data_IF_126461538163
#
_entry.id   IF_126461538163
#
_cell.length_a   1.000
_cell.length_b   1.000
_cell.length_c   1.000
_cell.angle_alpha   90.00
_cell.angle_beta   90.00
_cell.angle_gamma   90.00
#
_symmetry.space_group_name_H-M   'P 1'
#
loop_
_entity.id
_entity.type
_entity.pdbx_description
1 polymer ?
#
# COMPACT_ATOMS: atom_id res chain seq x y z
N UNK A 1 44.62 24.58 -45.85
CA UNK A 1 43.38 23.99 -45.60
C UNK A 1 42.28 24.91 -46.45
N UNK A 2 41.98 24.67 -47.25
CA UNK A 2 41.00 25.67 -47.90
C UNK A 2 39.44 26.00 -47.04
N UNK A 3 39.20 27.56 -47.08
CA UNK A 3 37.92 28.10 -46.34
C UNK A 3 36.91 27.64 -46.96
N UNK A 4 36.33 26.92 -48.10
CA UNK A 4 35.27 26.00 -48.29
C UNK A 4 35.32 24.55 -47.49
N UNK A 5 36.64 24.11 -47.21
CA UNK A 5 36.79 23.18 -46.08
C UNK A 5 36.68 23.53 -44.78
N UNK A 6 36.95 24.65 -44.27
CA UNK A 6 36.72 25.07 -42.91
C UNK A 6 35.19 25.03 -42.73
N UNK A 7 34.38 26.11 -43.83
CA UNK A 7 32.75 26.25 -43.21
C UNK A 7 32.17 24.98 -43.33
N UNK A 8 32.49 24.42 -43.98
CA UNK A 8 31.68 22.45 -44.15
C UNK A 8 31.99 21.85 -42.67
N UNK A 9 33.12 22.07 -42.40
CA UNK A 9 33.20 21.27 -40.91
C UNK A 9 32.89 21.71 -39.73
N UNK A 10 32.73 23.11 -39.83
CA UNK A 10 31.78 24.17 -38.92
C UNK A 10 30.58 24.02 -38.87
N UNK A 11 29.64 24.01 -40.01
CA UNK A 11 28.42 23.20 -39.90
C UNK A 11 28.10 22.03 -39.70
N UNK A 12 28.96 20.72 -40.13
CA UNK A 12 28.57 19.55 -39.39
C UNK A 12 29.15 19.78 -37.25
N UNK A 13 29.60 20.22 -37.34
CA UNK A 13 30.20 20.47 -35.77
C UNK A 13 28.76 21.28 -35.26
N UNK A 14 28.23 22.45 -35.78
CA UNK A 14 27.13 23.00 -35.70
C UNK A 14 26.03 22.07 -35.28
N UNK A 15 25.35 20.89 -36.39
CA UNK A 15 24.80 20.15 -35.95
C UNK A 15 24.29 18.92 -35.30
N UNK A 16 26.03 18.48 -34.80
CA UNK A 16 26.47 17.65 -34.11
C UNK A 16 25.99 18.40 -32.53
N UNK A 17 26.37 19.65 -32.19
CA UNK A 17 25.92 20.78 -31.01
C UNK A 17 24.46 20.52 -30.86
N UNK A 18 24.21 20.75 -31.93
CA UNK A 18 22.60 21.01 -31.78
C UNK A 18 21.82 19.25 -31.11
N UNK A 19 22.35 18.37 -32.14
CA UNK A 19 21.55 17.16 -31.31
C UNK A 19 21.88 16.64 -30.28
N UNK A 20 22.94 16.97 -29.93
CA UNK A 20 23.90 16.51 -28.28
C UNK A 20 23.10 17.67 -27.21
N UNK A 21 22.92 19.03 -27.83
CA UNK A 21 21.45 19.77 -26.70
C UNK A 21 20.17 19.45 -26.68
N UNK A 22 19.63 18.63 -27.49
CA UNK A 22 18.19 18.15 -28.02
C UNK A 22 18.10 17.09 -26.82
N UNK A 23 19.44 16.18 -26.59
CA UNK A 23 19.54 14.56 -26.27
C UNK A 23 19.75 14.91 -25.17
N UNK A 24 20.62 16.29 -24.36
CA UNK A 24 20.46 16.58 -23.05
C UNK A 24 19.07 17.16 -22.61
N UNK A 25 18.55 17.59 -23.49
CA UNK A 25 17.34 18.52 -22.71
C UNK A 25 15.98 17.25 -22.65
N UNK A 26 16.45 16.09 -23.49
CA UNK A 26 15.17 14.73 -23.62
C UNK A 26 15.64 14.13 -22.27
N UNK A 27 17.08 13.76 -21.85
CA UNK A 27 17.30 13.54 -21.11
C UNK A 27 16.65 14.69 -19.67
N UNK A 28 16.99 15.77 -19.09
CA UNK A 28 16.74 17.08 -18.19
C UNK A 28 14.92 16.35 -18.16
N UNK A 29 14.30 16.60 -19.42
CA UNK A 29 13.08 16.15 -19.62
C UNK A 29 12.53 15.18 -18.53
N UNK A 30 13.07 13.90 -18.94
CA UNK A 30 12.66 12.97 -18.02
C UNK A 30 13.08 12.41 -16.59
N UNK A 31 14.37 13.19 -16.29
CA UNK A 31 14.69 13.23 -14.95
C UNK A 31 14.24 14.07 -14.11
N UNK A 32 13.52 15.32 -14.40
CA UNK A 32 12.80 15.75 -14.13
C UNK A 32 11.54 15.12 -13.46
N UNK A 33 10.56 14.49 -14.34
CA UNK A 33 9.22 13.97 -14.86
C UNK A 33 9.28 12.69 -13.64
N UNK A 34 10.70 11.72 -13.81
CA UNK A 34 10.76 10.84 -13.01
C UNK A 34 11.16 11.25 -11.18
N UNK A 35 11.99 12.54 -11.24
CA UNK A 35 11.89 13.13 -9.66
C UNK A 35 10.40 13.14 -9.45
N UNK A 36 9.60 14.25 -9.92
CA UNK A 36 8.51 14.75 -9.32
C UNK A 36 7.74 13.62 -8.99
N UNK A 37 7.25 12.27 -10.21
CA UNK A 37 6.77 11.12 -9.73
C UNK A 37 7.17 10.49 -8.53
N UNK A 38 8.50 10.47 -8.10
CA UNK A 38 9.26 9.90 -7.54
C UNK A 38 8.76 10.83 -5.72
N UNK A 39 8.57 11.94 -5.65
CA UNK A 39 7.79 12.55 -4.76
C UNK A 39 6.37 12.27 -4.20
N UNK A 40 5.38 12.09 -5.65
CA UNK A 40 4.23 11.25 -5.63
C UNK A 40 4.56 10.16 -4.67
N UNK A 41 4.90 9.42 -5.05
CA UNK A 41 5.44 8.27 -4.60
C UNK A 41 5.64 8.20 -3.20
N UNK A 42 6.42 9.25 -2.24
CA UNK A 42 6.67 8.94 -1.20
C UNK A 42 5.64 9.84 -0.40
N UNK A 43 5.20 10.67 -0.84
CA UNK A 43 3.86 11.30 -0.25
C UNK A 43 2.58 10.12 -0.08
N UNK A 44 2.13 9.66 -1.51
CA UNK A 44 1.73 7.81 -1.14
C UNK A 44 1.85 6.85 0.31
N UNK A 45 3.16 7.02 0.60
CA UNK A 45 3.66 6.00 1.50
C UNK A 45 3.73 6.50 2.61
N UNK A 46 3.73 8.48 2.63
CA UNK A 46 3.15 8.05 4.46
C UNK A 46 2.01 7.98 4.34
N UNK A 47 1.03 8.41 3.48
CA UNK A 47 -0.41 8.73 3.40
C UNK A 47 -0.78 7.21 4.06
N UNK A 48 -0.70 5.95 3.60
CA UNK A 48 -0.57 4.63 3.56
C UNK A 48 -0.20 4.13 5.13
N UNK A 49 1.22 5.09 5.61
CA UNK A 49 1.52 4.43 7.11
C UNK A 49 0.64 5.06 7.84
N UNK A 50 0.30 6.71 7.50
CA UNK A 50 -0.77 7.12 8.76
C UNK A 50 -1.93 6.35 8.74
N UNK A 51 -2.35 6.29 7.61
CA UNK A 51 -3.83 5.03 7.65
C UNK A 51 -3.61 3.80 8.41
N UNK A 52 -2.35 3.28 7.95
CA UNK A 52 -2.19 1.75 8.45
C UNK A 52 -2.62 2.06 9.72
N UNK A 53 -1.76 2.74 10.81
CA UNK A 53 -1.59 3.07 11.56
C UNK A 53 -2.83 3.78 12.73
N UNK A 54 -4.07 4.57 12.00
CA UNK A 54 -5.04 4.63 12.53
C UNK A 54 -5.96 3.35 12.10
N UNK A 55 -5.68 2.72 11.21
CA UNK A 55 -6.56 1.15 11.07
C UNK A 55 -5.96 -0.01 12.08
N UNK A 56 -5.04 -0.01 12.54
CA UNK A 56 -4.53 -0.68 13.40
C UNK A 56 -4.79 -0.56 14.59
N UNK A 57 -4.86 0.93 14.78
CA UNK A 57 -5.56 1.43 16.49
C UNK A 57 -6.95 1.05 16.79
N UNK A 58 -7.70 0.68 15.48
CA UNK A 58 -9.39 0.59 15.21
C UNK A 58 -9.47 -0.57 15.30
N UNK A 59 -8.77 -1.25 15.07
CA UNK A 59 -8.55 -3.01 15.07
C UNK A 59 -8.33 -3.73 15.48
N UNK A 60 -7.25 -3.54 16.68
CA UNK A 60 -6.21 -3.94 17.66
C UNK A 60 -7.35 -4.20 18.63
N UNK A 61 -8.04 -2.84 19.27
CA UNK A 61 -8.89 -3.71 20.64
C UNK A 61 -10.00 -4.41 20.13
N UNK A 62 -10.45 -4.63 19.26
CA UNK A 62 -11.47 -5.87 18.85
C UNK A 62 -10.97 -6.78 18.61
N UNK A 63 -9.76 -6.77 18.21
CA UNK A 63 -9.16 -8.40 17.99
C UNK A 63 -8.37 -8.92 18.67
N UNK A 64 -7.92 -8.04 20.22
CA UNK A 64 -7.32 -8.53 20.78
C UNK A 64 -8.35 -9.15 22.21
N UNK A 65 -10.11 -8.39 22.43
CA UNK A 65 -10.87 -9.12 22.96
C UNK A 65 -11.43 -10.17 22.24
N UNK A 66 -11.27 -10.20 20.97
CA UNK A 66 -11.82 -11.58 20.49
C UNK A 66 -10.91 -12.80 20.47
N UNK A 67 -9.44 -12.58 20.67
CA UNK A 67 -8.52 -13.13 20.77
C UNK A 67 -8.86 -13.91 22.09
N UNK A 68 -9.25 -13.16 23.10
CA UNK A 68 -9.20 -13.39 24.48
C UNK A 68 -10.50 -14.45 24.51
N UNK A 69 -11.54 -13.83 24.00
CA UNK A 69 -12.76 -14.95 24.05
C UNK A 69 -12.74 -16.03 23.23
N UNK A 70 -11.55 -16.43 22.45
CA UNK A 70 -11.54 -17.36 21.78
C UNK A 70 -10.75 -18.37 22.70
N UNK A 71 -9.92 -17.73 23.08
CA UNK A 71 -8.95 -18.35 24.57
C UNK A 71 -9.36 -19.21 25.19
N UNK A 72 -10.43 -18.61 25.87
CA UNK A 72 -11.42 -18.69 26.77
C UNK A 72 -12.47 -19.59 26.38
N UNK A 73 -13.11 -19.49 25.27
CA UNK A 73 -13.79 -20.84 24.28
C UNK A 73 -13.36 -21.85 24.66
N UNK A 74 -11.91 -21.81 23.96
CA UNK A 74 -10.59 -22.89 23.83
C UNK A 74 -10.74 -23.92 25.06
N UNK A 75 -10.05 -23.49 26.04
CA UNK A 75 -9.53 -23.62 27.42
C UNK A 75 -11.07 -23.99 28.33
N UNK A 76 -12.40 -24.09 28.31
CA UNK A 76 -13.55 -24.33 28.54
C UNK A 76 -13.82 -25.83 28.22
N UNK A 77 -14.11 -25.65 26.40
CA UNK A 77 -14.22 -26.74 25.40
C UNK A 77 -13.25 -27.85 25.98
N UNK A 78 -12.00 -27.68 26.28
CA UNK A 78 -11.20 -28.79 26.06
C UNK A 78 -11.22 -29.25 27.79
N UNK A 79 -12.08 -28.51 28.67
CA UNK A 79 -12.68 -29.86 29.54
C UNK A 79 -13.90 -30.36 30.07
N UNK A 80 -14.55 -29.93 29.05
CA UNK A 80 -15.97 -29.93 28.87
C UNK A 80 -15.68 -31.15 27.97
N UNK A 81 -16.66 -32.21 28.94
CA UNK A 81 -15.92 -33.85 28.10
C UNK A 81 -16.23 -33.91 26.51
N UNK A 82 -15.32 -34.38 25.47
CA UNK A 82 -14.93 -34.60 24.54
C UNK A 82 -16.25 -35.55 23.72
N UNK A 83 -17.73 -35.04 24.30
CA UNK A 83 -18.47 -35.90 23.57
C UNK A 83 -19.02 -35.85 21.98
N UNK A 84 -18.95 -34.35 21.21
CA UNK A 84 -19.05 -33.75 20.26
C UNK A 84 -18.30 -32.34 19.78
N UNK A 85 -17.05 -33.09 19.44
CA UNK A 85 -16.23 -32.43 18.48
C UNK A 85 -16.58 -31.25 17.04
N UNK A 86 -18.16 -31.80 17.02
CA UNK A 86 -17.87 -31.38 15.41
C UNK A 86 -18.11 -29.81 15.09
N UNK A 87 -18.06 -28.82 16.03
CA UNK A 87 -18.60 -27.64 15.71
C UNK A 87 -17.94 -26.30 16.46
N UNK A 88 -16.45 -26.54 16.37
CA UNK A 88 -15.38 -25.48 16.65
C UNK A 88 -15.51 -24.43 15.80
N UNK A 89 -16.67 -23.86 15.57
CA UNK A 89 -16.87 -22.37 14.63
C UNK A 89 -17.14 -21.47 15.61
N UNK A 90 -16.31 -20.23 14.93
CA UNK A 90 -16.81 -18.80 15.88
C UNK A 90 -17.66 -18.84 16.21
N UNK A 91 -18.38 -19.12 15.57
CA UNK A 91 -20.13 -19.20 16.33
C UNK A 91 -20.20 -19.32 18.01
N UNK A 92 -19.77 -20.34 17.98
CA UNK A 92 -19.96 -21.42 19.68
C UNK A 92 -19.32 -20.57 20.66
N UNK A 93 -18.08 -20.04 20.56
CA UNK A 93 -17.86 -18.81 21.17
C UNK A 93 -17.91 -17.22 21.62
N UNK A 94 -18.72 -17.06 20.50
CA UNK A 94 -19.79 -15.82 20.49
C UNK A 94 -20.79 -16.12 21.15
N UNK A 95 -21.42 -17.41 21.05
CA UNK A 95 -23.03 -17.80 21.84
C UNK A 95 -22.47 -17.84 23.47
N UNK A 96 -21.56 -18.24 23.37
CA UNK A 96 -21.12 -18.64 25.13
C UNK A 96 -20.83 -17.00 25.95
N UNK A 97 -19.89 -15.84 24.91
CA UNK A 97 -20.03 -14.63 25.35
C UNK A 97 -21.20 -13.63 25.42
N UNK A 98 -22.56 -13.95 24.82
CA UNK A 98 -23.70 -13.69 24.37
C UNK A 98 -24.39 -14.09 25.75
N UNK A 99 -24.01 -15.73 26.28
CA UNK A 99 -24.66 -16.13 27.32
C UNK A 99 -24.29 -15.13 28.77
N UNK A 100 -22.78 -15.30 28.91
CA UNK A 100 -22.12 -14.84 29.93
C UNK A 100 -22.57 -13.39 30.18
N UNK A 101 -22.42 -12.30 29.19
CA UNK A 101 -22.45 -11.26 28.88
C UNK A 101 -23.58 -10.06 30.32
N UNK A 102 -24.49 -11.07 30.18
CA UNK A 102 -25.78 -10.52 30.75
C UNK A 102 -25.93 -10.63 31.98
N UNK A 103 -24.91 -11.96 32.04
CA UNK A 103 -24.99 -12.68 34.11
C UNK A 103 -23.94 -11.82 34.72
N UNK A 104 -22.81 -11.29 33.75
CA UNK A 104 -22.03 -10.49 34.07
C UNK A 104 -22.56 -9.28 34.69
N UNK A 105 -22.98 -8.33 33.79
CA UNK A 105 -24.11 -6.75 33.73
C UNK A 105 -25.00 -6.91 35.03
N UNK A 106 -25.85 -8.18 35.15
CA UNK A 106 -27.02 -8.26 36.36
C UNK A 106 -26.60 -8.67 37.67
N UNK A 107 -24.93 -8.95 38.00
CA UNK A 107 -24.42 -9.35 39.13
C UNK A 107 -25.01 -10.36 39.25
N UNK A 108 -25.38 -11.69 38.12
CA UNK A 108 -25.86 -12.68 38.49
C UNK A 108 -24.98 -13.73 38.35
N UNK A 109 -23.57 -13.43 38.51
CA UNK A 109 -22.23 -14.57 37.87
C UNK A 109 -22.49 -14.88 39.79
N UNK A 110 -21.95 -14.10 40.57
CA UNK A 110 -21.92 -14.36 41.58
C UNK A 110 -23.11 -15.29 43.10
N UNK A 111 -24.45 -15.36 42.42
CA UNK A 111 -25.32 -15.65 42.29
C UNK A 111 -25.06 -17.58 42.01
N UNK A 112 -24.99 -17.43 40.53
CA UNK A 112 -24.54 -18.23 39.79
C UNK A 112 -23.43 -19.26 40.46
N UNK A 113 -22.12 -18.57 40.54
CA UNK A 113 -20.71 -19.44 41.18
C UNK A 113 -21.26 -20.29 42.55
N UNK A 114 -21.73 -19.24 43.58
CA UNK A 114 -22.41 -19.58 44.75
C UNK A 114 -23.51 -20.89 44.68
N UNK A 115 -24.42 -20.88 43.73
CA UNK A 115 -25.83 -21.42 43.97
C UNK A 115 -26.35 -22.45 42.83
N UNK A 116 -25.26 -22.22 41.81
CA UNK A 116 -25.97 -22.73 40.19
C UNK A 116 -24.88 -23.95 39.79
N UNK A 117 -24.16 -23.14 39.44
CA UNK A 117 -22.78 -24.30 38.92
C UNK A 117 -22.50 -24.90 39.53
N UNK A 118 -21.91 -25.86 38.70
CA UNK A 118 -21.45 -27.22 39.29
C UNK A 118 -19.97 -27.22 39.67
N UNK A 119 -19.41 -27.82 40.30
CA UNK A 119 -18.20 -28.21 40.62
C UNK A 119 -17.03 -27.93 39.93
N UNK A 120 -17.33 -28.87 39.08
CA UNK A 120 -16.43 -28.97 37.38
C UNK A 120 -16.19 -27.53 36.99
N UNK A 121 -17.11 -26.86 36.82
CA UNK A 121 -17.28 -25.47 35.80
C UNK A 121 -16.48 -24.65 37.08
N UNK A 122 -16.87 -25.04 37.97
CA UNK A 122 -16.06 -23.42 38.88
C UNK A 122 -14.54 -24.29 39.24
N UNK A 123 -14.22 -25.46 39.33
CA UNK A 123 -12.70 -25.91 39.62
C UNK A 123 -12.22 -25.37 38.07
N UNK A 124 -12.65 -25.40 37.19
CA UNK A 124 -11.94 -25.32 35.95
C UNK A 124 -11.72 -23.55 35.97
N UNK A 125 -12.83 -22.31 36.36
CA UNK A 125 -12.47 -21.18 36.55
C UNK A 125 -11.32 -20.83 37.48
N UNK A 126 -11.51 -21.70 37.78
CA UNK A 126 -10.31 -21.21 39.40
C UNK A 126 -9.02 -21.66 38.75
N UNK A 127 -9.00 -22.56 38.47
CA UNK A 127 -7.77 -23.12 37.63
C UNK A 127 -7.47 -22.30 36.17
N UNK A 128 -7.96 -21.63 35.83
CA UNK A 128 -8.15 -20.88 34.84
C UNK A 128 -8.00 -19.45 35.02
N UNK A 129 -7.40 -19.22 36.20
CA UNK A 129 -7.07 -17.56 36.93
C UNK A 129 -7.72 -17.23 37.56
N UNK A 130 -9.26 -17.62 37.71
CA UNK A 130 -10.29 -16.75 38.51
C UNK A 130 -10.77 -17.12 39.93
N UNK A 131 -10.35 -17.01 40.91
CA UNK A 131 -10.17 -17.97 42.04
C UNK A 131 -11.42 -17.27 42.73
N UNK A 132 -12.11 -15.98 42.29
CA UNK A 132 -13.48 -15.43 42.80
C UNK A 132 -14.19 -15.28 41.61
N UNK A 133 -15.34 -15.26 41.91
CA UNK A 133 -16.41 -14.83 41.26
C UNK A 133 -16.62 -13.34 40.40
N UNK A 134 -15.98 -12.58 41.68
CA UNK A 134 -15.84 -11.27 40.98
C UNK A 134 -14.33 -11.21 40.02
N UNK A 135 -13.44 -12.04 40.39
CA UNK A 135 -12.36 -11.80 39.49
C UNK A 135 -13.21 -12.53 37.79
N UNK A 136 -13.62 -12.83 37.78
CA UNK A 136 -14.06 -13.62 36.85
C UNK A 136 -15.37 -13.17 36.07
N UNK A 137 -15.97 -12.43 36.98
CA UNK A 137 -17.18 -10.83 36.23
C UNK A 137 -16.04 -9.65 35.64
N UNK A 138 -15.55 -9.47 36.24
CA UNK A 138 -14.35 -7.85 35.94
C UNK A 138 -13.73 -8.54 34.60
N UNK A 139 -13.44 -9.79 34.39
CA UNK A 139 -13.05 -10.83 33.49
C UNK A 139 -13.91 -10.58 32.26
N UNK A 140 -15.09 -11.44 32.31
CA UNK A 140 -16.30 -10.90 31.19
C UNK A 140 -16.17 -9.64 30.60
N UNK A 141 -16.58 -8.68 31.64
CA UNK A 141 -16.96 -7.20 31.27
C UNK A 141 -15.65 -6.71 30.66
N UNK A 142 -14.27 -6.80 30.54
CA UNK A 142 -13.18 -6.15 30.16
C UNK A 142 -13.13 -6.42 29.16
N UNK A 143 -13.18 -7.97 28.82
CA UNK A 143 -13.12 -8.82 27.47
C UNK A 143 -14.68 -8.75 26.66
N UNK A 144 -15.42 -8.14 26.90
CA UNK A 144 -16.65 -7.85 25.99
C UNK A 144 -16.28 -6.82 24.98
N UNK A 145 -17.15 -7.24 23.82
CA UNK A 145 -16.80 -6.89 22.43
C UNK A 145 -18.00 -5.67 22.81
N UNK A 146 -17.48 -4.19 22.84
CA UNK A 146 -18.61 -3.45 23.18
C UNK A 146 -19.72 -2.57 21.55
N UNK A 147 -19.88 -2.20 21.55
CA UNK A 147 -20.88 -1.54 20.38
C UNK A 147 -19.84 -0.71 19.99
N UNK A 148 -18.79 0.45 20.59
CA UNK A 148 -17.98 0.72 20.12
C UNK A 148 -16.77 0.26 19.45
N UNK A 149 -16.26 -0.66 19.97
CA UNK A 149 -15.15 -1.84 19.55
C UNK A 149 -15.53 -2.30 18.15
N UNK A 150 -16.77 -2.94 17.86
CA UNK A 150 -17.77 -3.08 16.65
C UNK A 150 -17.91 -1.93 15.77
N UNK A 151 -17.95 -0.60 15.87
CA UNK A 151 -18.14 0.28 14.79
C UNK A 151 -16.30 0.66 14.48
N UNK A 152 -15.90 0.69 15.74
CA UNK A 152 -14.51 0.56 15.03
C UNK A 152 -13.91 -0.28 14.33
N UNK A 153 -13.89 -1.65 14.57
CA UNK A 153 -13.64 -2.59 13.49
C UNK A 153 -14.30 -2.21 12.17
N UNK A 154 -15.36 -2.01 12.03
CA UNK A 154 -16.45 -1.82 10.73
C UNK A 154 -15.28 -0.33 10.08
N UNK A 155 -15.06 0.73 10.77
CA UNK A 155 -14.55 1.86 10.37
C UNK A 155 -13.10 1.48 9.95
N UNK A 156 -12.31 0.26 10.71
CA UNK A 156 -11.02 -0.44 9.95
C UNK A 156 -10.96 -0.93 8.49
N UNK A 157 -11.95 -1.73 8.37
CA UNK A 157 -12.24 -2.57 7.07
C UNK A 157 -12.48 -1.34 5.99
N UNK A 158 -13.22 0.16 6.49
CA UNK A 158 -13.35 1.39 5.45
C UNK A 158 -11.67 1.85 5.07
N UNK A 159 -10.95 1.99 6.09
CA UNK A 159 -9.61 2.45 6.50
C UNK A 159 -8.87 1.51 5.19
N UNK A 160 -8.95 0.25 5.33
CA UNK A 160 -8.41 -0.75 5.18
C UNK A 160 -8.42 -0.81 3.50
N UNK A 161 -9.56 -0.60 2.74
CA UNK A 161 -9.94 -0.78 1.28
C UNK A 161 -9.21 0.88 1.00
N UNK A 162 -9.23 1.91 1.63
CA UNK A 162 -8.39 3.13 1.23
C UNK A 162 -7.03 2.57 1.28
N UNK A 163 -6.52 2.34 2.17
CA UNK A 163 -5.34 1.57 1.85
C UNK A 163 -4.89 0.74 0.67
N UNK A 164 -5.57 -0.09 0.15
CA UNK A 164 -5.80 -0.73 -1.04
C UNK A 164 -5.34 0.08 -2.03
N UNK A 165 -6.29 1.08 -2.36
CA UNK A 165 -6.89 1.84 -3.37
C UNK A 165 -5.34 2.65 -3.35
N UNK A 166 -5.00 3.59 -2.00
CA UNK A 166 -3.30 4.16 -2.34
C UNK A 166 -2.14 2.97 -2.46
N UNK A 167 -2.51 1.94 -2.19
CA UNK A 167 -1.48 0.87 -2.78
C UNK A 167 -1.18 0.41 -4.13
N UNK A 168 -2.96 0.48 -4.66
CA UNK A 168 -3.14 0.44 -6.45
C UNK A 168 -2.17 1.68 -7.17
N UNK A 169 -2.62 2.88 -6.44
CA UNK A 169 -1.98 3.92 -6.90
C UNK A 169 -0.28 3.96 -6.93
N UNK A 170 0.15 3.65 -5.71
CA UNK A 170 1.27 3.52 -5.56
C UNK A 170 2.35 2.31 -6.82
N UNK A 171 1.75 1.22 -6.87
CA UNK A 171 1.88 0.15 -8.05
C UNK A 171 1.83 0.96 -9.48
N UNK A 172 0.90 1.85 -9.71
CA UNK A 172 0.70 2.57 -10.78
C UNK A 172 2.14 3.52 -10.91
N UNK A 173 2.42 4.20 -10.03
CA UNK A 173 3.87 4.75 -9.94
C UNK A 173 4.61 4.45 -10.23
N UNK A 174 4.92 3.60 -9.21
CA UNK A 174 6.24 2.61 -9.87
C UNK A 174 6.48 1.67 -11.13
N UNK A 175 5.59 1.00 -11.91
CA UNK A 175 5.44 1.01 -12.83
C UNK A 175 5.58 2.10 -13.82
N UNK A 176 5.41 3.65 -13.33
CA UNK A 176 5.64 4.51 -14.48
C UNK A 176 7.12 5.16 -14.28
N UNK A 177 7.92 4.70 -13.41
CA UNK A 177 9.25 5.42 -13.10
C UNK A 177 10.23 5.21 -13.90
N UNK A 178 11.08 5.68 -14.32
CA UNK A 178 12.39 4.95 -15.38
C UNK A 178 13.78 5.16 -13.96
N UNK A 179 14.35 3.59 -14.24
CA UNK A 179 15.55 3.46 -13.94
C UNK A 179 16.61 4.63 -14.41
N UNK A 180 17.57 4.85 -13.97
CA UNK A 180 18.48 5.87 -14.20
C UNK A 180 19.40 5.29 -15.67
N UNK A 181 19.53 4.22 -15.67
CA UNK A 181 19.98 3.61 -17.25
C UNK A 181 18.76 3.78 -17.92
N UNK A 182 17.36 3.63 -17.56
CA UNK A 182 16.30 3.93 -18.92
C UNK A 182 16.24 5.66 -19.34
N UNK A 183 16.51 6.20 -18.05
CA UNK A 183 16.51 7.74 -18.11
C UNK A 183 18.21 8.19 -19.30
N UNK A 184 18.76 7.27 -19.44
CA UNK A 184 20.13 7.66 -19.95
C UNK A 184 19.79 6.86 -21.70
N UNK A 185 19.40 5.97 -21.65
CA UNK A 185 18.90 5.30 -22.79
C UNK A 185 17.59 6.39 -23.48
N UNK A 186 17.06 6.61 -22.97
CA UNK A 186 16.20 7.42 -23.50
C UNK A 186 16.81 8.72 -24.11
N UNK A 187 17.81 9.50 -23.45
CA UNK A 187 18.12 10.36 -23.88
C UNK A 187 19.35 10.27 -25.26
N UNK A 188 19.61 9.29 -25.31
CA UNK A 188 20.90 8.49 -26.08
C UNK A 188 20.14 8.20 -27.55
N UNK A 189 18.53 7.80 -27.61
CA UNK A 189 17.51 7.57 -27.69
C UNK A 189 17.39 8.89 -29.09
N UNK A 190 17.10 9.73 -28.19
CA UNK A 190 16.52 11.26 -28.64
C UNK A 190 17.65 11.89 -29.65
N UNK A 191 18.89 11.89 -28.77
CA UNK A 191 20.49 12.49 -30.12
C UNK A 191 20.04 11.58 -31.20
N UNK A 192 19.90 10.34 -30.84
CA UNK A 192 20.53 9.91 -32.40
C UNK A 192 18.85 9.92 -33.62
N UNK A 193 18.06 10.11 -32.89
CA UNK A 193 16.82 10.80 -33.66
C UNK A 193 16.78 11.90 -34.20
N UNK A 194 17.05 12.34 -33.23
CA UNK A 194 17.53 14.10 -33.77
C UNK A 194 18.52 13.99 -34.81
N UNK A 195 19.68 13.64 -34.27
CA UNK A 195 21.54 13.61 -35.38
C UNK A 195 20.16 12.95 -37.01
N UNK A 196 19.65 11.91 -36.86
CA UNK A 196 18.75 11.38 -38.20
C UNK A 196 18.24 12.46 -38.78
N UNK A 197 17.22 13.22 -38.14
CA UNK A 197 16.44 13.52 -38.72
C UNK A 197 17.27 14.87 -39.18
N UNK A 198 18.36 16.06 -38.31
CA UNK A 198 19.17 16.91 -39.09
C UNK A 198 20.02 16.56 -39.85
N UNK A 199 20.06 15.47 -40.18
CA UNK A 199 21.18 15.10 -41.17
C UNK A 199 19.76 14.68 -42.89
N UNK A 200 19.26 14.25 -42.46
CA UNK A 200 18.16 14.23 -43.38
C UNK A 200 17.74 15.59 -44.23
N UNK A 201 17.51 16.74 -43.16
CA UNK A 201 17.27 18.39 -43.17
C UNK A 201 18.79 18.15 -44.06
N UNK A 202 19.27 18.05 -43.90
CA UNK A 202 20.51 18.71 -44.65
C UNK A 202 20.94 18.83 -45.98
N UNK A 203 20.41 17.36 -46.04
CA UNK A 203 20.33 17.32 -47.94
C UNK A 203 19.47 17.60 -48.20
N UNK A 204 18.06 17.98 -47.78
CA UNK A 204 16.88 18.49 -47.86
C UNK A 204 16.78 20.39 -48.56
N UNK A 205 17.37 20.90 -47.75
CA UNK A 205 18.29 21.99 -47.78
C UNK A 205 19.50 22.28 -49.22
N UNK A 206 20.20 21.44 -49.22
CA UNK A 206 20.82 21.22 -49.97
C UNK A 206 20.69 21.27 -52.09
N UNK A 207 19.43 20.29 -51.38
CA UNK A 207 18.42 20.25 -52.66
C UNK A 207 17.77 21.77 -53.39
N UNK A 208 16.95 21.57 -52.13
CA UNK A 208 16.42 23.59 -52.73
C UNK A 208 17.53 25.03 -53.36
N UNK A 209 18.44 24.83 -52.21
CA UNK A 209 19.50 25.39 -52.22
C UNK A 209 20.52 25.55 -54.08
N UNK A 210 20.58 23.86 -54.40
CA UNK A 210 21.12 23.65 -55.88
C UNK A 210 19.46 24.01 -56.58
N UNK A 211 18.63 23.73 -56.69
CA UNK A 211 17.56 23.66 -57.31
C UNK A 211 16.99 25.06 -57.72
N UNK A 212 16.98 26.56 -56.70
CA UNK A 212 17.23 27.60 -56.87
C UNK A 212 18.43 27.98 -57.88
N UNK A 213 19.56 27.49 -57.27
CA UNK A 213 20.87 27.86 -58.20
C UNK A 213 20.73 27.63 -59.88
N UNK A 214 19.94 26.27 -60.28
CA UNK A 214 19.73 26.36 -61.54
C UNK A 214 18.52 26.38 -62.54
N UNK A 215 17.32 27.21 -61.44
CA UNK A 215 17.08 28.09 -62.34
C UNK A 215 17.12 29.42 -62.26
N UNK A 216 17.99 29.85 -61.33
CA UNK A 216 18.60 31.31 -61.46
C UNK A 216 19.72 31.15 -62.74
N UNK A 217 20.84 29.87 -63.47
CA UNK A 217 21.34 29.80 -64.37
C UNK A 217 20.98 30.47 -66.06
N UNK A 218 19.61 29.49 -65.55
CA UNK A 218 18.83 29.57 -66.82
C UNK A 218 18.00 31.02 -67.11
N UNK A 219 18.42 31.66 -66.66
CA UNK A 219 17.92 33.33 -66.75
C UNK A 219 19.20 34.30 -67.08
#
# INVERSE_FOLDING_TARGET
MDLRTKKTIAREFLILIISVTIGLLGFVGIYIRTYLKNDEYRLLNESISKKSRIKDSLFLPYQEKLGIQNWFFGRYWDKADKADKEDTSDNTSKKLWQFLRPLAEKDSIKYKWEKTWNKTVISFLKESGFPTSDSFKSFILLNTISIADSLNYAQSKIVKSEIDNLESEKRAIRSSLYSSKQEAEFGFKFFFISAAVLFGFRYFYYGIRWSVKTLKQKE
#
